data_IF_369382862603
#
_entry.id   IF_369382862603
#
_cell.length_a   1.000
_cell.length_b   1.000
_cell.length_c   1.000
_cell.angle_alpha   90.00
_cell.angle_beta   90.00
_cell.angle_gamma   90.00
#
_symmetry.space_group_name_H-M   'P 1'
#
loop_
_entity.id
_entity.type
_entity.pdbx_description
1 polymer ?
#
# COMPACT_ATOMS: atom_id res chain seq x y z
N UNK A 1 -39.83 -28.91 -20.09
CA UNK A 1 -39.14 -28.02 -18.28
C UNK A 1 -37.67 -27.62 -19.43
N UNK A 2 -37.36 -26.67 -19.61
CA UNK A 2 -36.08 -26.53 -19.98
C UNK A 2 -34.93 -25.98 -18.65
N UNK A 3 -34.18 -26.29 -17.96
CA UNK A 3 -33.57 -25.83 -17.07
C UNK A 3 -32.88 -24.71 -17.49
N UNK A 4 -32.50 -23.58 -17.24
CA UNK A 4 -31.51 -22.94 -17.71
C UNK A 4 -30.30 -23.03 -17.00
N UNK A 5 -29.54 -23.07 -17.50
CA UNK A 5 -28.07 -24.24 -17.13
C UNK A 5 -27.49 -21.89 -17.47
N UNK A 6 -28.19 -21.42 -16.23
CA UNK A 6 -26.76 -20.30 -15.90
C UNK A 6 -25.02 -20.55 -15.98
N UNK A 7 -24.56 -20.17 -17.15
CA UNK A 7 -23.23 -20.13 -16.64
C UNK A 7 -22.72 -19.42 -15.80
N UNK A 8 -21.89 -20.08 -14.86
CA UNK A 8 -21.27 -19.90 -13.58
C UNK A 8 -19.64 -18.99 -13.88
N UNK A 9 -19.93 -18.53 -15.02
CA UNK A 9 -18.15 -17.60 -15.13
C UNK A 9 -17.58 -17.17 -14.06
N UNK A 10 -16.07 -17.13 -14.05
CA UNK A 10 -15.93 -16.67 -12.99
C UNK A 10 -15.32 -15.06 -13.38
N UNK A 11 -15.95 -14.18 -12.11
CA UNK A 11 -15.53 -12.60 -12.39
C UNK A 11 -14.02 -12.52 -11.42
N UNK A 12 -13.80 -11.63 -12.64
CA UNK A 12 -12.50 -11.36 -11.88
C UNK A 12 -12.47 -9.99 -10.68
N UNK A 13 -12.08 -9.98 -10.23
CA UNK A 13 -11.99 -8.80 -9.35
C UNK A 13 -10.80 -7.52 -9.86
N UNK A 14 -11.70 -6.68 -10.80
CA UNK A 14 -10.64 -5.41 -11.13
C UNK A 14 -10.73 -4.22 -10.29
N UNK A 15 -9.20 -4.21 -10.43
CA UNK A 15 -8.70 -2.66 -10.13
C UNK A 15 -9.69 -1.51 -10.71
N UNK A 16 -10.72 -0.95 -10.46
CA UNK A 16 -11.30 0.17 -11.16
C UNK A 16 -10.91 1.62 -10.31
N UNK A 17 -9.97 2.53 -10.56
CA UNK A 17 -10.38 3.52 -10.02
C UNK A 17 -11.53 4.18 -9.46
N UNK A 18 -12.21 4.49 -8.92
CA UNK A 18 -13.79 4.71 -8.28
C UNK A 18 -14.09 5.80 -8.56
N UNK A 19 -14.30 6.36 -9.37
CA UNK A 19 -15.25 7.69 -9.85
C UNK A 19 -16.24 7.79 -8.60
N UNK A 20 -16.02 8.15 -7.95
CA UNK A 20 -16.81 8.65 -6.58
C UNK A 20 -18.65 9.17 -7.36
N UNK A 21 -19.61 8.05 -7.88
CA UNK A 21 -20.39 8.89 -8.67
C UNK A 21 -21.94 9.59 -7.29
N UNK A 22 -21.83 10.29 -6.84
CA UNK A 22 -22.86 11.00 -6.00
C UNK A 22 -23.99 10.88 -6.92
N UNK A 23 -25.17 9.67 -6.38
CA UNK A 23 -26.50 9.84 -6.31
C UNK A 23 -27.16 10.67 -5.28
N UNK A 24 -28.03 11.40 -6.29
CA UNK A 24 -29.20 12.43 -5.25
C UNK A 24 -28.51 13.92 -5.12
N UNK A 25 -27.76 14.97 -5.72
CA UNK A 25 -27.76 15.86 -6.03
C UNK A 25 -29.26 16.68 -5.64
N UNK A 26 -29.49 17.58 -4.93
CA UNK A 26 -30.88 18.39 -4.64
C UNK A 26 -30.78 18.55 -6.17
N UNK A 27 -32.04 18.50 -6.68
CA UNK A 27 -32.73 19.00 -7.98
C UNK A 27 -32.22 17.27 -9.02
N UNK A 28 -32.12 16.23 -8.89
CA UNK A 28 -32.40 14.95 -9.09
C UNK A 28 -31.30 14.92 -10.13
N UNK A 29 -29.74 15.23 -10.25
CA UNK A 29 -28.93 15.52 -10.67
C UNK A 29 -27.80 14.17 -10.62
N UNK A 30 -27.10 13.58 -11.18
CA UNK A 30 -25.74 13.16 -10.66
C UNK A 30 -24.50 14.17 -10.64
N UNK A 31 -23.84 13.93 -9.67
CA UNK A 31 -22.60 15.36 -9.67
C UNK A 31 -21.05 14.33 -9.57
N UNK A 32 -20.44 14.69 -10.52
CA UNK A 32 -19.21 13.98 -10.73
C UNK A 32 -18.36 14.68 -10.15
N UNK A 33 -17.34 14.10 -9.03
CA UNK A 33 -16.18 14.81 -9.01
C UNK A 33 -15.09 13.74 -9.40
N UNK A 34 -14.04 15.05 -10.41
CA UNK A 34 -12.90 14.50 -10.89
C UNK A 34 -11.67 14.22 -9.44
N UNK A 35 -12.15 14.72 -8.49
CA UNK A 35 -11.09 14.48 -7.23
C UNK A 35 -11.81 13.86 -6.12
N UNK A 36 -11.65 14.30 -5.20
CA UNK A 36 -12.06 14.15 -3.70
C UNK A 36 -13.38 14.89 -3.62
N UNK A 37 -14.73 14.36 -3.13
CA UNK A 37 -15.50 15.02 -2.86
C UNK A 37 -15.24 16.37 -1.87
N UNK A 38 -14.56 16.98 -1.78
CA UNK A 38 -14.35 17.91 -0.58
C UNK A 38 -15.61 18.82 -0.57
N UNK A 39 -16.35 19.28 -1.13
CA UNK A 39 -17.43 20.07 -0.55
C UNK A 39 -18.97 19.52 -0.22
N UNK A 40 -18.50 18.17 -0.07
CA UNK A 40 -20.07 17.41 0.38
C UNK A 40 -20.05 17.06 1.81
N UNK A 41 -21.00 17.85 2.70
CA UNK A 41 -21.35 17.61 3.87
C UNK A 41 -21.74 16.50 4.41
N UNK A 42 -21.77 15.55 3.73
CA UNK A 42 -22.61 14.34 4.28
C UNK A 42 -21.46 12.77 4.27
N UNK A 43 -22.02 11.93 5.78
CA UNK A 43 -21.13 11.28 6.11
C UNK A 43 -20.38 10.17 5.31
N UNK A 44 -20.98 9.83 4.50
CA UNK A 44 -21.15 9.48 2.64
C UNK A 44 -19.38 9.76 2.33
N UNK A 45 -19.79 10.69 1.86
CA UNK A 45 -18.51 11.70 1.50
C UNK A 45 -17.25 12.07 2.23
N UNK A 46 -17.12 11.28 3.10
CA UNK A 46 -15.80 11.41 4.64
C UNK A 46 -15.26 12.21 5.00
N UNK A 47 -15.72 13.43 4.48
CA UNK A 47 -15.14 14.87 5.19
C UNK A 47 -14.43 15.47 4.80
N UNK A 48 -13.66 15.11 3.36
CA UNK A 48 -12.63 15.72 2.83
C UNK A 48 -12.22 17.45 3.23
N UNK A 49 -10.72 17.66 4.08
CA UNK A 49 -10.63 18.88 3.90
C UNK A 49 -10.30 19.75 2.66
N UNK A 50 -11.35 20.86 2.77
CA UNK A 50 -11.21 21.75 1.86
C UNK A 50 -9.89 22.77 1.78
N UNK A 51 -8.92 22.65 0.67
CA UNK A 51 -7.99 23.05 0.38
C UNK A 51 -7.68 23.45 -1.27
N UNK A 52 -7.30 24.74 -0.80
CA UNK A 52 -6.73 25.46 -2.38
C UNK A 52 -5.62 25.29 -2.22
N UNK A 53 -4.68 25.83 -3.36
CA UNK A 53 -3.20 26.51 -3.87
C UNK A 53 -3.32 27.80 -3.02
N UNK A 54 -2.05 28.01 -2.17
CA UNK A 54 -1.60 28.94 -1.55
C UNK A 54 -2.38 29.21 -0.19
N UNK A 55 -2.95 28.28 0.34
CA UNK A 55 -3.56 28.31 1.54
C UNK A 55 -2.54 27.63 2.54
N UNK A 56 -2.73 28.35 3.77
CA UNK A 56 -1.65 27.85 4.56
C UNK A 56 -2.16 26.94 6.02
N UNK A 57 -1.14 25.79 6.80
CA UNK A 57 -1.77 25.25 7.59
C UNK A 57 -0.44 25.53 8.68
N UNK A 58 -1.04 24.45 9.97
CA UNK A 58 -0.57 24.79 11.27
C UNK A 58 0.43 26.02 11.64
N UNK A 59 -0.65 26.71 11.71
CA UNK A 59 -0.29 28.74 11.95
C UNK A 59 0.57 28.98 10.69
N UNK A 60 0.35 28.86 9.53
CA UNK A 60 1.54 29.25 8.64
C UNK A 60 2.22 28.65 8.48
N UNK A 61 2.80 27.57 8.74
CA UNK A 61 4.20 26.90 8.69
C UNK A 61 4.05 26.01 7.16
N UNK A 62 3.44 26.12 6.77
CA UNK A 62 3.31 25.25 5.47
C UNK A 62 2.41 25.88 4.85
N UNK A 63 2.61 25.72 3.63
CA UNK A 63 1.96 26.93 2.57
C UNK A 63 2.07 25.61 1.24
N UNK A 64 0.05 25.21 0.81
CA UNK A 64 0.09 24.54 0.16
C UNK A 64 0.34 25.12 -1.56
N UNK A 65 0.89 24.02 -2.03
CA UNK A 65 1.60 24.69 -3.39
C UNK A 65 1.72 23.59 -4.98
N UNK A 66 0.86 22.25 -4.52
CA UNK A 66 0.65 21.18 -5.11
C UNK A 66 -0.53 20.12 -4.89
N UNK A 67 -1.25 20.00 -5.08
CA UNK A 67 -2.10 18.43 -4.88
C UNK A 67 -1.09 16.95 -5.73
N UNK A 68 -0.37 16.50 -4.90
CA UNK A 68 -0.12 15.16 -5.39
C UNK A 68 -1.04 14.19 -5.68
N UNK A 69 -2.26 13.59 -4.59
CA UNK A 69 -2.88 12.55 -5.14
C UNK A 69 -4.21 12.28 -4.44
N UNK A 70 -4.66 11.90 -4.27
CA UNK A 70 -5.72 11.65 -2.92
C UNK A 70 -6.43 9.75 -2.83
N UNK A 71 -6.66 9.44 -1.98
CA UNK A 71 -7.49 8.26 -1.59
C UNK A 71 -8.48 7.74 -0.83
N UNK A 72 -8.97 7.01 -0.72
CA UNK A 72 -10.15 6.54 0.40
C UNK A 72 -10.46 7.89 1.30
N UNK A 73 -9.31 7.83 2.17
CA UNK A 73 -8.97 8.09 3.64
C UNK A 73 -8.73 10.06 3.90
N UNK A 74 -7.91 10.04 2.62
CA UNK A 74 -6.86 11.21 2.92
C UNK A 74 -6.84 12.39 1.54
N UNK A 75 -6.51 13.03 1.21
CA UNK A 75 -5.82 13.03 0.21
C UNK A 75 -3.99 13.86 0.44
N UNK A 76 -3.33 14.07 -0.64
CA UNK A 76 -1.94 14.02 -0.24
C UNK A 76 -1.21 15.76 -0.94
N UNK A 77 -0.72 16.49 -0.43
CA UNK A 77 -0.59 17.96 -1.49
C UNK A 77 1.16 17.58 -0.61
N UNK A 78 2.23 18.54 -1.70
CA UNK A 78 2.93 19.13 -1.65
C UNK A 78 2.53 20.23 -0.79
N UNK A 79 3.47 20.10 0.49
CA UNK A 79 3.75 22.14 0.71
C UNK A 79 5.19 22.58 0.55
N UNK A 80 5.50 23.90 0.52
CA UNK A 80 6.14 25.01 0.83
C UNK A 80 6.33 24.89 2.73
N UNK A 81 7.81 24.77 3.27
CA UNK A 81 7.76 25.03 4.39
C UNK A 81 8.32 26.87 4.63
N UNK A 82 7.60 27.40 5.63
CA UNK A 82 8.41 28.78 6.09
C UNK A 82 9.49 28.19 7.24
N UNK A 83 10.44 28.48 6.86
CA UNK A 83 12.04 28.31 7.61
C UNK A 83 12.09 29.38 8.77
N UNK A 84 11.39 30.80 8.53
CA UNK A 84 11.43 31.93 9.75
C UNK A 84 11.11 31.14 10.73
N UNK A 85 9.70 30.45 11.03
CA UNK A 85 8.72 29.86 11.74
C UNK A 85 9.24 28.83 12.50
N UNK A 86 10.43 28.31 12.37
CA UNK A 86 10.99 26.80 12.71
C UNK A 86 12.38 26.84 13.54
N UNK A 87 12.60 26.48 14.53
CA UNK A 87 13.87 26.21 15.55
C UNK A 87 14.78 25.77 14.61
N UNK A 88 15.81 26.11 14.49
CA UNK A 88 17.30 25.84 13.60
C UNK A 88 17.92 24.41 14.08
N UNK A 89 17.47 23.74 14.86
CA UNK A 89 18.42 22.53 15.33
C UNK A 89 19.07 21.56 14.74
N UNK A 90 17.73 21.48 13.80
CA UNK A 90 18.57 19.94 12.71
C UNK A 90 18.00 20.49 11.01
N UNK A 91 18.54 21.10 10.06
CA UNK A 91 18.31 21.16 8.90
C UNK A 91 17.72 20.19 8.32
N UNK A 92 18.40 18.62 8.89
CA UNK A 92 17.86 17.34 7.70
C UNK A 92 16.06 16.88 8.34
N UNK A 93 15.98 17.68 9.42
CA UNK A 93 14.32 17.61 10.12
C UNK A 93 13.50 18.26 9.57
N UNK A 94 13.52 18.78 8.86
CA UNK A 94 12.36 20.49 8.30
C UNK A 94 13.18 20.55 6.67
N UNK A 95 13.01 19.62 5.73
CA UNK A 95 13.10 20.14 4.24
C UNK A 95 12.03 21.05 4.19
N UNK A 96 12.50 21.77 2.96
CA UNK A 96 11.92 23.39 1.99
C UNK A 96 10.47 22.22 1.58
N UNK A 97 10.46 21.60 0.82
CA UNK A 97 8.98 20.46 0.45
C UNK A 97 9.01 19.55 1.39
N UNK A 98 7.72 19.44 1.72
CA UNK A 98 7.25 18.25 1.97
C UNK A 98 5.98 17.93 1.49
N UNK A 99 5.69 16.60 1.59
CA UNK A 99 4.09 15.92 1.22
C UNK A 99 3.31 15.50 2.34
N UNK A 100 2.26 16.89 2.48
CA UNK A 100 1.37 16.63 3.18
C UNK A 100 0.54 15.94 3.44
N UNK A 101 0.17 14.64 3.89
CA UNK A 101 -1.03 13.66 3.70
C UNK A 101 -1.68 14.79 4.87
N UNK A 102 -3.22 14.43 4.57
CA UNK A 102 -4.61 15.20 5.18
C UNK A 102 -5.56 14.01 5.28
N UNK A 103 -5.55 13.62 6.60
CA UNK A 103 -6.67 12.36 6.90
C UNK A 103 -8.41 13.74 6.83
N UNK A 104 -8.98 12.91 5.79
CA UNK A 104 -10.39 13.27 6.15
C UNK A 104 -10.90 13.14 7.38
N UNK A 105 -11.97 13.71 7.78
CA UNK A 105 -12.74 13.89 8.92
C UNK A 105 -13.11 12.37 9.51
N UNK A 106 -13.45 11.54 8.86
CA UNK A 106 -14.05 9.92 9.50
C UNK A 106 -12.46 9.28 9.65
N UNK A 107 -11.61 9.50 8.80
CA UNK A 107 -10.69 8.74 9.08
C UNK A 107 -9.50 9.23 10.26
N UNK A 108 -9.67 10.90 10.42
CA UNK A 108 -9.24 11.32 11.91
C UNK A 108 -9.73 11.02 13.11
N UNK A 109 -11.19 10.70 13.21
CA UNK A 109 -12.02 9.95 14.12
C UNK A 109 -11.85 8.46 14.24
N UNK A 110 -11.47 8.00 13.68
CA UNK A 110 -10.75 6.70 13.73
C UNK A 110 -9.83 6.49 14.30
N UNK A 111 -8.38 6.85 13.48
CA UNK A 111 -7.40 7.43 14.87
C UNK A 111 -7.25 7.52 15.94
N UNK A 112 -8.19 8.93 16.42
CA UNK A 112 -9.03 9.18 17.38
C UNK A 112 -9.46 7.84 18.41
N UNK A 113 -10.04 6.93 17.93
CA UNK A 113 -10.82 6.26 18.12
C UNK A 113 -9.82 4.93 18.65
N UNK A 114 -8.42 4.68 18.07
CA UNK A 114 -7.96 3.75 18.31
C UNK A 114 -8.12 2.42 17.29
N UNK A 115 -9.13 3.23 16.25
CA UNK A 115 -9.36 2.02 15.12
C UNK A 115 -8.27 2.31 13.60
N UNK A 116 -6.92 2.05 13.98
CA UNK A 116 -6.27 2.56 13.20
C UNK A 116 -4.75 3.07 14.23
N UNK A 117 -3.38 2.98 13.96
CA UNK A 117 -1.98 2.98 14.43
C UNK A 117 -0.74 3.47 13.74
N UNK A 118 -1.91 3.87 12.37
CA UNK A 118 -0.67 4.76 11.68
C UNK A 118 0.07 6.34 12.53
N UNK A 119 -0.49 6.52 13.21
CA UNK A 119 0.00 8.28 14.32
C UNK A 119 0.89 7.00 15.40
N UNK A 120 0.56 6.19 15.78
CA UNK A 120 1.46 5.35 17.21
C UNK A 120 2.65 4.77 16.25
N UNK A 121 3.11 4.06 15.35
CA UNK A 121 3.71 3.54 14.03
C UNK A 121 4.90 4.82 13.81
N UNK A 122 4.32 5.89 13.45
CA UNK A 122 4.99 7.17 12.90
C UNK A 122 5.76 7.84 14.44
N UNK A 123 5.23 7.81 15.45
CA UNK A 123 5.95 8.17 16.42
C UNK A 123 7.19 7.24 17.02
N UNK A 124 7.08 5.86 16.97
CA UNK A 124 7.82 4.97 17.55
C UNK A 124 8.79 5.09 16.02
N UNK A 125 8.77 4.93 14.85
CA UNK A 125 9.74 5.27 14.11
C UNK A 125 10.54 6.43 14.20
N UNK A 126 9.84 7.59 14.69
CA UNK A 126 10.49 9.29 15.04
C UNK A 126 11.81 8.86 16.11
N UNK A 127 11.52 7.95 17.20
CA UNK A 127 12.63 7.68 18.58
C UNK A 127 13.77 6.89 17.80
N UNK A 128 13.37 6.60 16.71
CA UNK A 128 14.77 5.42 16.21
C UNK A 128 15.43 6.32 14.37
N UNK A 129 15.37 7.65 14.84
CA UNK A 129 15.64 8.35 13.37
C UNK A 129 16.92 8.66 13.76
N UNK A 130 17.77 8.04 14.65
CA UNK A 130 19.11 8.61 15.04
C UNK A 130 19.86 6.62 15.18
N UNK A 131 19.13 5.82 14.22
CA UNK A 131 19.31 4.44 14.32
C UNK A 131 20.53 4.18 12.95
N UNK A 132 21.28 3.62 13.19
CA UNK A 132 22.56 3.06 12.35
C UNK A 132 21.80 1.85 11.55
N UNK A 133 20.52 1.61 11.57
CA UNK A 133 20.44 0.10 10.90
C UNK A 133 20.30 1.05 9.43
N UNK A 134 20.63 0.47 8.04
CA UNK A 134 20.20 0.58 6.54
C UNK A 134 18.71 0.77 6.83
N UNK A 135 18.08 -0.47 7.01
CA UNK A 135 16.24 -0.55 6.39
C UNK A 135 16.17 1.04 6.81
N UNK A 136 16.35 1.97 8.07
CA UNK A 136 16.02 3.41 8.20
C UNK A 136 16.00 4.24 6.72
N UNK A 137 16.81 4.09 6.14
CA UNK A 137 17.02 4.52 4.75
C UNK A 137 15.61 4.46 3.35
N UNK A 138 15.05 3.05 3.83
CA UNK A 138 13.93 2.58 3.44
C UNK A 138 12.92 2.73 3.84
N UNK A 139 12.74 3.52 4.90
CA UNK A 139 11.34 3.90 5.38
C UNK A 139 11.18 5.22 5.42
N UNK A 140 9.63 6.04 4.48
CA UNK A 140 9.12 6.93 5.01
C UNK A 140 9.34 8.19 6.35
N UNK A 141 10.14 9.04 6.51
CA UNK A 141 10.30 9.77 7.40
C UNK A 141 8.96 10.90 7.49
N UNK A 142 8.00 10.48 8.79
CA UNK A 142 7.22 11.97 8.87
C UNK A 142 7.70 12.93 9.95
N UNK A 143 7.87 14.19 9.43
CA UNK A 143 8.18 15.18 9.88
C UNK A 143 8.01 15.99 11.31
N UNK A 144 6.49 15.90 10.57
CA UNK A 144 5.49 16.72 12.00
C UNK A 144 4.12 16.01 11.56
N UNK A 145 3.47 16.15 12.87
CA UNK A 145 2.28 15.66 12.92
C UNK A 145 1.36 16.58 13.87
N UNK A 146 0.24 17.43 13.23
CA UNK A 146 -0.48 18.21 13.73
C UNK A 146 -2.12 18.36 12.73
N UNK A 147 -3.11 19.17 13.94
CA UNK A 147 -4.70 19.03 13.39
C UNK A 147 -5.31 20.04 12.50
N UNK A 148 -5.59 20.30 11.69
CA UNK A 148 -6.49 21.27 11.49
C UNK A 148 -8.05 21.11 11.71
N UNK A 149 -8.67 22.04 11.12
CA UNK A 149 -10.05 21.99 11.17
C UNK A 149 -10.70 22.97 10.27
N UNK A 150 -11.95 22.06 9.40
CA UNK A 150 -12.64 22.47 8.71
C UNK A 150 -14.18 22.72 8.66
N UNK A 151 -14.97 22.72 7.64
CA UNK A 151 -16.56 22.91 7.97
C UNK A 151 -16.85 21.14 8.12
N UNK A 152 -16.40 20.51 7.80
CA UNK A 152 -16.25 18.92 7.73
C UNK A 152 -15.75 18.17 9.03
N UNK A 153 -14.48 18.78 10.38
CA UNK A 153 -14.55 18.50 11.19
C UNK A 153 -12.68 18.73 11.74
N UNK A 154 -12.59 17.51 12.13
CA UNK A 154 -10.66 17.85 12.58
C UNK A 154 -10.12 17.17 11.44
N UNK A 155 -9.12 17.42 10.98
CA UNK A 155 -8.08 16.76 9.77
C UNK A 155 -6.59 16.34 10.71
N UNK A 156 -6.47 15.62 10.81
CA UNK A 156 -4.70 15.10 10.98
C UNK A 156 -4.59 15.13 10.03
N UNK A 157 -2.97 15.89 9.95
CA UNK A 157 -2.52 15.87 8.72
C UNK A 157 -0.75 15.68 9.16
N UNK A 158 -0.37 15.27 8.36
CA UNK A 158 1.29 14.57 8.88
C UNK A 158 2.18 14.73 7.30
N UNK A 159 3.18 15.53 8.01
CA UNK A 159 4.21 16.14 7.13
C UNK A 159 5.10 14.63 7.00
N UNK A 160 5.86 14.42 5.43
CA UNK A 160 6.34 13.27 5.14
C UNK A 160 7.45 13.82 4.03
N UNK A 161 8.68 12.44 3.95
CA UNK A 161 9.53 12.91 2.69
C UNK A 161 8.71 13.33 1.61
N UNK A 162 9.55 13.78 0.89
CA UNK A 162 9.06 14.29 -0.36
C UNK A 162 9.04 13.00 -1.41
N UNK A 163 8.42 12.34 -2.09
CA UNK A 163 8.79 11.11 -3.19
C UNK A 163 8.20 11.95 -4.49
N UNK A 164 8.47 10.42 -5.38
CA UNK A 164 8.20 10.71 -6.88
C UNK A 164 6.70 9.31 -6.13
N UNK A 165 6.74 8.88 -8.22
CA UNK A 165 5.62 7.70 -7.92
C UNK A 165 5.61 6.68 -7.40
N UNK A 166 4.68 5.88 -6.74
CA UNK A 166 4.77 4.47 -6.33
C UNK A 166 5.75 3.44 -7.60
N UNK A 167 5.59 2.19 -6.84
CA UNK A 167 6.52 1.26 -7.83
C UNK A 167 5.29 0.65 -8.53
N UNK A 168 4.21 0.72 -7.83
CA UNK A 168 2.53 -0.05 -8.90
C UNK A 168 2.55 1.22 -9.98
N UNK A 169 2.45 2.22 -9.71
CA UNK A 169 2.42 3.41 -10.91
C UNK A 169 3.40 3.04 -11.97
N UNK A 170 4.58 2.83 -11.69
CA UNK A 170 5.77 2.68 -12.19
C UNK A 170 6.06 1.31 -13.35
N UNK A 171 5.27 0.25 -12.41
CA UNK A 171 5.32 -1.22 -12.87
C UNK A 171 4.22 -0.84 -14.32
N UNK A 172 3.33 0.07 -14.00
CA UNK A 172 1.93 0.55 -15.14
C UNK A 172 2.66 0.83 -16.39
N UNK A 173 3.74 1.46 -16.29
CA UNK A 173 4.66 2.25 -16.92
C UNK A 173 5.68 1.30 -17.82
N UNK A 174 5.70 0.45 -17.68
CA UNK A 174 6.37 -0.59 -18.08
C UNK A 174 5.96 -1.51 -19.12
N UNK A 175 7.14 -1.51 -20.16
CA UNK A 175 5.92 -2.21 -21.74
C UNK A 175 5.11 -3.17 -21.32
N UNK A 176 5.61 -4.15 -20.64
CA UNK A 176 5.02 -5.79 -20.22
C UNK A 176 4.59 -5.80 -19.41
N UNK A 177 4.45 -4.41 -18.75
CA UNK A 177 3.59 -4.37 -17.32
C UNK A 177 4.62 -5.53 -16.24
N UNK A 178 6.33 -5.71 -15.83
CA UNK A 178 6.50 -6.24 -15.76
C UNK A 178 8.26 -5.76 -15.41
N UNK A 179 8.51 -5.74 -14.27
CA UNK A 179 10.23 -5.03 -14.15
C UNK A 179 10.70 -6.51 -14.63
N UNK A 180 12.41 -5.74 -14.50
CA UNK A 180 13.98 -6.98 -15.13
C UNK A 180 13.97 -7.71 -13.75
N UNK A 181 14.48 -8.91 -13.72
CA UNK A 181 14.63 -9.24 -12.98
C UNK A 181 15.87 -8.54 -11.80
N UNK A 182 17.03 -7.98 -12.25
CA UNK A 182 17.65 -6.99 -11.75
C UNK A 182 17.03 -5.95 -11.01
N UNK A 183 15.88 -5.30 -11.36
CA UNK A 183 15.21 -4.56 -10.69
C UNK A 183 14.63 -4.41 -9.65
N UNK A 184 13.99 -6.01 -10.23
CA UNK A 184 13.15 -7.14 -8.62
C UNK A 184 13.54 -6.85 -7.77
N UNK A 185 15.17 -7.81 -8.20
CA UNK A 185 16.05 -7.94 -6.98
C UNK A 185 16.54 -6.75 -5.99
N UNK A 186 16.78 -5.51 -6.70
CA UNK A 186 16.68 -4.50 -5.69
C UNK A 186 16.00 -3.55 -5.23
N UNK A 187 14.91 -3.39 -5.73
CA UNK A 187 13.63 -3.30 -4.37
C UNK A 187 13.40 -3.81 -3.73
N UNK A 188 13.26 -5.53 -4.21
CA UNK A 188 13.20 -6.19 -2.47
C UNK A 188 14.03 -6.41 -1.50
N UNK A 189 15.09 -6.18 -2.35
CA UNK A 189 16.45 -6.05 -0.96
C UNK A 189 15.82 -4.62 -0.03
N UNK A 190 16.20 -3.84 -0.92
CA UNK A 190 15.16 -2.25 -0.13
C UNK A 190 14.38 -2.74 1.00
N UNK A 191 13.19 -3.65 0.23
CA UNK A 191 11.87 -3.89 1.20
C UNK A 191 12.15 -4.52 2.39
N UNK A 192 13.15 -5.85 2.23
CA UNK A 192 13.39 -6.46 3.44
C UNK A 192 14.48 -6.13 4.21
N UNK A 193 15.28 -5.00 3.64
CA UNK A 193 16.00 -4.13 4.87
C UNK A 193 14.93 -2.95 5.57
N UNK A 194 13.70 -2.42 4.95
CA UNK A 194 12.94 -2.11 5.06
C UNK A 194 11.77 -2.54 6.81
N UNK A 195 11.91 -3.83 6.23
CA UNK A 195 11.30 -4.76 7.11
C UNK A 195 11.89 -4.92 8.61
N UNK A 196 12.87 -5.48 8.15
CA UNK A 196 13.95 -6.13 9.50
C UNK A 196 13.81 -4.80 10.12
N UNK A 197 14.15 -3.10 10.09
CA UNK A 197 14.22 -2.60 10.58
C UNK A 197 12.79 -1.99 11.25
N UNK A 198 11.60 -2.29 10.93
CA UNK A 198 10.57 -2.18 11.50
C UNK A 198 10.00 -3.11 12.97
N UNK A 199 10.13 -4.37 12.08
CA UNK A 199 10.30 -5.97 13.30
C UNK A 199 10.97 -5.37 14.14
N UNK A 200 12.55 -5.50 14.09
CA UNK A 200 14.06 -5.52 15.12
C UNK A 200 13.36 -4.08 15.71
N UNK A 201 13.58 -3.23 15.67
CA UNK A 201 14.00 -1.41 15.68
C UNK A 201 12.42 -0.80 16.02
N UNK A 202 11.71 -0.85 15.50
CA UNK A 202 10.20 -0.35 15.54
C UNK A 202 9.25 -1.22 16.38
N UNK A 203 9.40 -2.39 15.84
CA UNK A 203 8.53 -3.29 16.60
C UNK A 203 7.27 -3.49 16.04
N UNK A 204 6.96 -3.41 14.87
CA UNK A 204 5.80 -2.98 13.96
C UNK A 204 5.64 -3.96 12.63
N UNK A 205 4.53 -4.81 12.76
CA UNK A 205 4.08 -5.39 11.73
C UNK A 205 3.23 -4.49 10.34
N UNK A 206 3.43 -4.16 9.40
CA UNK A 206 3.20 -3.79 8.46
C UNK A 206 1.56 -3.89 7.56
N UNK A 207 1.39 -5.57 7.58
CA UNK A 207 0.45 -5.92 7.26
C UNK A 207 -0.37 -5.48 5.99
N UNK A 208 0.69 -4.48 5.13
CA UNK A 208 -0.01 -4.12 3.47
C UNK A 208 1.10 -3.92 2.86
N UNK A 209 1.98 -4.56 2.90
CA UNK A 209 3.34 -4.43 2.15
C UNK A 209 2.89 -5.41 0.58
N UNK A 210 2.83 -4.39 -0.19
CA UNK A 210 2.51 -4.04 -1.71
C UNK A 210 3.13 -3.02 -3.18
N UNK A 211 3.13 -3.16 -3.78
CA UNK A 211 3.86 -2.01 -4.84
C UNK A 211 3.66 -0.96 -4.61
N UNK A 212 2.34 -0.32 -4.83
CA UNK A 212 1.49 0.77 -4.28
C UNK A 212 1.97 1.46 -3.01
N UNK A 213 2.26 0.80 -1.60
CA UNK A 213 3.09 1.30 -0.73
C UNK A 213 4.36 1.12 -0.57
N UNK A 214 5.56 0.90 -1.85
CA UNK A 214 7.00 1.82 -1.82
C UNK A 214 6.52 3.05 -2.95
N UNK A 215 7.57 3.89 -2.62
CA UNK A 215 7.61 5.22 -3.32
C UNK A 215 8.96 5.55 -3.24
N UNK A 216 8.92 5.73 -5.01
CA UNK A 216 10.81 6.10 -5.46
C UNK A 216 10.81 7.37 -4.56
N UNK A 217 12.37 6.90 -4.31
CA UNK A 217 13.29 8.32 -3.79
C UNK A 217 13.38 9.50 -4.61
N UNK A 218 13.19 10.69 -4.64
CA UNK A 218 13.63 11.89 -5.18
C UNK A 218 15.04 12.37 -5.12
N UNK A 219 16.15 12.35 -6.21
CA UNK A 219 17.18 12.16 -5.95
C UNK A 219 17.09 14.19 -6.90
N UNK A 220 16.76 15.03 -6.35
CA UNK A 220 16.66 16.23 -6.18
C UNK A 220 16.65 17.30 -5.25
N UNK A 221 17.15 18.45 -5.55
CA UNK A 221 17.66 19.57 -4.27
C UNK A 221 16.19 20.73 -4.52
N UNK A 222 16.32 21.38 -3.32
CA UNK A 222 15.27 22.48 -3.73
C UNK A 222 15.07 22.92 -4.63
N UNK A 223 16.42 24.06 -5.54
CA UNK A 223 16.50 24.28 -6.63
C UNK A 223 15.81 23.49 -8.02
N UNK A 224 16.31 22.37 -7.82
CA UNK A 224 15.51 21.63 -9.17
C UNK A 224 13.81 21.60 -8.67
N UNK A 225 13.38 20.96 -7.69
CA UNK A 225 12.13 21.09 -7.59
C UNK A 225 11.71 22.55 -7.98
N UNK A 226 11.90 23.52 -7.13
CA UNK A 226 11.29 24.82 -7.56
C UNK A 226 11.18 25.25 -9.50
N UNK A 227 12.23 25.09 -9.48
CA UNK A 227 12.27 25.03 -11.07
C UNK A 227 11.15 24.71 -12.05
N UNK A 228 10.77 23.50 -11.61
CA UNK A 228 9.97 21.95 -11.60
C UNK A 228 8.38 23.15 -11.84
N UNK A 229 8.71 23.32 -10.23
CA UNK A 229 7.05 24.21 -10.55
C UNK A 229 7.14 24.95 -10.69
N UNK A 230 8.21 26.06 -11.19
CA UNK A 230 7.35 27.61 -11.97
C UNK A 230 7.34 26.88 -13.46
N UNK A 231 7.95 25.80 -14.08
CA UNK A 231 8.01 25.42 -15.21
C UNK A 231 6.52 24.57 -15.21
N UNK A 232 5.97 23.87 -14.64
CA UNK A 232 4.75 23.31 -14.63
C UNK A 232 3.71 23.51 -13.46
N UNK A 233 3.40 25.20 -13.07
CA UNK A 233 2.35 25.47 -11.89
C UNK A 233 0.90 24.32 -11.75
N UNK A 234 0.76 24.18 -10.75
CA UNK A 234 -0.09 23.67 -10.20
C UNK A 234 -1.50 24.08 -10.85
N UNK A 235 -2.71 22.66 -11.37
CA UNK A 235 -3.87 23.50 -12.02
C UNK A 235 -5.28 23.41 -11.52
N UNK A 236 -5.88 23.94 -11.28
CA UNK A 236 -7.47 23.56 -11.48
C UNK A 236 -8.09 23.28 -12.21
N UNK A 237 -9.67 22.36 -12.20
CA UNK A 237 -10.73 22.60 -13.26
C UNK A 237 -11.41 23.57 -12.86
N UNK A 238 -11.98 24.30 -14.32
CA UNK A 238 -13.30 25.11 -13.71
C UNK A 238 -14.06 25.18 -13.14
N UNK A 239 -13.58 26.10 -12.08
CA UNK A 239 -14.38 26.94 -10.99
C UNK A 239 -15.76 26.58 -11.26
N UNK A 240 -16.97 25.53 -10.37
CA UNK A 240 -18.04 25.44 -10.69
C UNK A 240 -18.83 26.26 -9.57
N UNK A 241 -20.34 25.87 -9.11
CA UNK A 241 -21.52 26.12 -8.53
C UNK A 241 -22.81 25.64 -8.65
N UNK A 242 -22.53 25.02 -7.18
CA UNK A 242 -23.81 23.66 -6.80
C UNK A 242 -24.31 24.04 -5.41
N UNK A 243 -25.59 25.19 -5.23
CA UNK A 243 -26.42 25.43 -4.66
C UNK A 243 -26.59 25.02 -3.29
N UNK A 244 -26.91 23.61 -3.86
CA UNK A 244 -26.93 22.38 -2.80
C UNK A 244 -25.99 21.46 -2.25
N UNK A 245 -25.21 21.74 -3.02
CA UNK A 245 -23.70 21.30 -2.14
C UNK A 245 -22.63 22.02 -1.43
N UNK A 246 -22.53 23.37 -2.08
CA UNK A 246 -21.53 24.17 -1.31
C UNK A 246 -22.36 25.66 -1.43
N UNK A 247 -21.98 26.08 -0.43
CA UNK A 247 -22.52 27.84 -0.56
C UNK A 247 -21.35 28.93 -1.37
N UNK A 248 -20.40 28.02 -2.42
CA UNK A 248 -20.02 29.04 -2.89
C UNK A 248 -19.00 28.72 -3.72
N UNK A 249 -17.93 28.90 -4.40
CA UNK A 249 -17.13 28.17 -5.64
C UNK A 249 -16.89 27.41 -5.58
N UNK A 250 -17.12 25.84 -5.98
CA UNK A 250 -16.03 24.70 -5.99
C UNK A 250 -14.68 25.13 -6.82
N UNK A 251 -13.77 24.64 -6.08
CA UNK A 251 -12.25 24.68 -6.32
C UNK A 251 -12.07 23.66 -6.21
N UNK A 252 -11.92 22.87 -7.38
CA UNK A 252 -11.17 21.47 -7.22
C UNK A 252 -9.87 21.36 -8.00
N UNK A 253 -8.65 21.18 -7.29
CA UNK A 253 -7.10 20.89 -7.71
C UNK A 253 -6.98 19.93 -8.13
N UNK A 254 -6.28 20.06 -9.32
CA UNK A 254 -6.36 18.77 -10.28
C UNK A 254 -4.91 17.63 -9.35
N UNK A 255 -4.64 16.67 -9.21
CA UNK A 255 -4.09 15.51 -8.87
C UNK A 255 -3.17 15.52 -10.03
N UNK A 256 -1.29 16.22 -9.45
CA UNK A 256 -0.19 16.62 -10.08
C UNK A 256 0.79 15.61 -9.78
N UNK A 257 0.72 14.46 -9.41
CA UNK A 257 2.36 13.80 -8.98
C UNK A 257 3.65 14.63 -9.65
N UNK A 258 4.64 14.24 -8.66
CA UNK A 258 5.73 14.69 -9.37
C UNK A 258 7.04 13.44 -9.97
N UNK A 259 7.57 14.26 -11.36
CA UNK A 259 8.17 12.87 -11.75
C UNK A 259 9.27 12.80 -10.69
N UNK A 260 9.94 11.55 -11.47
CA UNK A 260 10.75 10.48 -10.42
C UNK A 260 12.21 11.13 -10.61
N UNK A 261 12.67 12.22 -10.09
CA UNK A 261 13.68 12.99 -10.42
C UNK A 261 14.86 11.89 -9.90
N UNK A 262 15.84 12.45 -11.18
CA UNK A 262 17.04 11.43 -11.01
C UNK A 262 16.90 9.59 -11.57
N UNK A 263 15.93 9.46 -11.17
CA UNK A 263 15.70 7.81 -11.57
C UNK A 263 16.35 7.98 -13.04
N UNK A 264 16.88 6.71 -12.91
CA UNK A 264 17.69 6.62 -14.51
C UNK A 264 16.60 5.76 -15.45
N UNK A 265 16.43 5.90 -16.66
CA UNK A 265 15.40 5.05 -17.23
C UNK A 265 15.14 3.61 -17.35
N UNK A 266 16.93 3.00 -17.17
CA UNK A 266 16.95 1.70 -17.30
C UNK A 266 16.43 0.87 -15.42
N UNK A 267 16.23 2.34 -14.30
CA UNK A 267 16.14 1.42 -13.19
C UNK A 267 17.32 1.49 -12.05
N UNK A 268 18.23 1.11 -12.79
CA UNK A 268 19.72 0.81 -12.53
C UNK A 268 19.87 1.53 -11.01
N UNK A 269 19.33 2.58 -10.73
CA UNK A 269 19.57 3.71 -9.76
C UNK A 269 18.22 3.82 -8.70
N UNK A 270 17.10 2.47 -8.70
CA UNK A 270 15.99 2.54 -8.11
C UNK A 270 16.18 2.85 -6.75
N UNK A 271 15.67 3.66 -5.98
CA UNK A 271 15.62 3.14 -4.39
C UNK A 271 14.60 4.02 -3.65
N UNK A 272 13.75 3.12 -3.23
CA UNK A 272 12.52 2.73 -2.46
C UNK A 272 12.31 3.28 -0.69
N UNK A 273 11.58 3.90 -1.05
CA UNK A 273 10.83 3.55 0.68
C UNK A 273 9.52 3.05 1.05
N UNK A 274 9.39 2.30 2.10
CA UNK A 274 7.92 1.71 2.48
C UNK A 274 7.38 2.97 3.50
N UNK A 275 5.80 3.37 2.99
CA UNK A 275 4.92 4.27 3.56
C UNK A 275 3.82 4.01 3.57
N UNK A 276 2.62 4.39 4.59
CA UNK A 276 0.99 4.00 3.98
C UNK A 276 1.16 3.10 5.25
N UNK A 277 1.11 3.04 6.52
CA UNK A 277 1.34 2.72 7.48
C UNK A 277 0.03 3.11 8.36
N UNK A 278 -1.31 3.13 7.82
CA UNK A 278 -2.52 3.68 8.27
C UNK A 278 -3.78 3.22 7.59
N UNK A 279 -3.67 3.14 6.07
CA UNK A 279 -4.62 3.25 4.94
C UNK A 279 -5.80 2.81 5.52
N UNK A 280 -6.97 3.64 6.16
CA UNK A 280 -8.03 2.89 6.28
C UNK A 280 -8.71 1.69 7.10
N UNK A 281 -7.66 0.77 7.34
CA UNK A 281 -7.99 -0.35 8.53
C UNK A 281 -6.38 -0.52 9.34
N UNK A 282 -6.50 -1.57 10.50
CA UNK A 282 -5.08 -1.42 11.23
C UNK A 282 -4.39 -2.48 10.52
N UNK A 283 -3.45 -1.25 9.92
CA UNK A 283 -2.65 -1.88 8.65
C UNK A 283 -0.73 -1.89 9.89
N UNK A 284 -0.81 -1.40 10.82
CA UNK A 284 0.55 -1.52 11.54
C UNK A 284 0.16 -1.91 12.76
N UNK A 285 0.64 -2.92 13.04
CA UNK A 285 0.58 -4.06 14.74
C UNK A 285 1.44 -3.45 15.36
N UNK A 286 1.42 -2.97 16.48
CA UNK A 286 2.34 -2.68 17.78
C UNK A 286 2.86 -4.15 18.43
N UNK A 287 3.80 -5.01 18.08
CA UNK A 287 3.78 -5.96 18.85
C UNK A 287 3.50 -6.05 20.16
N UNK A 288 3.94 -5.19 21.06
CA UNK A 288 3.50 -4.87 22.32
C UNK A 288 1.85 -5.07 22.66
N UNK A 289 1.02 -4.34 21.79
CA UNK A 289 -0.48 -3.83 22.15
C UNK A 289 -1.38 -5.51 20.92
N UNK A 290 -0.01 -6.04 20.58
CA UNK A 290 -0.96 -6.79 19.59
C UNK A 290 -2.29 -7.70 19.76
N UNK A 291 -3.35 -7.96 19.43
CA UNK A 291 -4.30 -8.90 19.34
C UNK A 291 -4.25 -9.99 18.51
N UNK A 292 -4.20 -11.47 18.28
CA UNK A 292 -3.95 -11.86 17.41
C UNK A 292 -5.34 -12.45 16.78
N UNK A 293 -6.30 -11.86 17.15
CA UNK A 293 -7.78 -12.11 16.88
C UNK A 293 -7.80 -10.57 16.35
N UNK A 294 -7.63 -9.87 16.59
CA UNK A 294 -8.25 -8.34 15.95
C UNK A 294 -7.70 -8.94 14.01
N UNK A 295 -9.18 -7.76 13.74
CA UNK A 295 -9.67 -7.50 12.30
C UNK A 295 -8.65 -6.88 11.47
N UNK A 296 -8.77 -7.78 10.23
CA UNK A 296 -7.61 -8.48 9.25
C UNK A 296 -7.71 -7.31 8.65
N UNK A 297 -6.36 -6.12 8.54
CA UNK A 297 -6.35 -4.96 7.62
C UNK A 297 -6.19 -5.55 6.26
N UNK A 298 -5.11 -6.75 6.77
CA UNK A 298 -4.54 -7.29 5.03
C UNK A 298 -5.61 -7.25 3.82
N UNK A 299 -6.10 -6.56 2.40
CA UNK A 299 -6.26 -7.44 1.28
C UNK A 299 -6.30 -8.62 1.42
N UNK A 300 -7.53 -9.54 0.76
CA UNK A 300 -7.57 -10.54 0.84
C UNK A 300 -6.76 -11.53 -0.20
N UNK A 301 -6.40 -10.93 -0.91
CA UNK A 301 -5.22 -11.74 -2.01
C UNK A 301 -3.77 -11.19 -1.21
N UNK A 302 -3.79 -10.48 -0.57
CA UNK A 302 -2.47 -10.46 -0.31
C UNK A 302 -1.73 -11.74 1.35
N UNK A 303 -3.25 -12.03 2.10
CA UNK A 303 -3.25 -12.58 3.20
C UNK A 303 -2.60 -13.98 3.22
N UNK A 304 -1.61 -14.15 4.26
CA UNK A 304 -1.25 -15.18 4.95
C UNK A 304 -2.03 -16.55 5.37
N UNK A 305 -1.33 -17.56 5.09
CA UNK A 305 -2.43 -18.90 5.29
C UNK A 305 -3.03 -18.35 7.24
N UNK A 306 -1.78 -17.86 8.07
CA UNK A 306 -2.52 -17.96 9.56
C UNK A 306 -3.43 -16.42 9.75
N UNK A 307 -3.62 -16.00 9.02
CA UNK A 307 -4.46 -14.44 8.58
C UNK A 307 -5.95 -15.19 8.24
N UNK A 308 -5.77 -15.97 7.21
CA UNK A 308 -7.13 -16.71 6.34
C UNK A 308 -7.51 -17.86 7.73
N UNK A 309 -6.74 -18.42 8.29
CA UNK A 309 -7.19 -19.47 8.88
C UNK A 309 -7.67 -19.42 10.79
N UNK A 310 -7.23 -17.66 10.99
CA UNK A 310 -7.43 -17.29 12.57
C UNK A 310 -6.52 -17.72 13.36
N UNK A 311 -5.35 -18.23 12.84
CA UNK A 311 -4.03 -18.97 13.58
C UNK A 311 -3.15 -17.55 14.41
N UNK A 312 -2.35 -17.56 15.36
CA UNK A 312 -1.60 -16.24 16.14
C UNK A 312 -1.00 -16.40 14.62
N UNK A 313 -0.69 -14.82 14.15
CA UNK A 313 -0.01 -14.18 13.36
C UNK A 313 0.92 -12.47 13.82
N UNK A 314 2.35 -12.61 12.92
CA UNK A 314 3.18 -11.95 13.58
C UNK A 314 4.04 -11.24 11.84
N UNK A 315 5.27 -10.82 12.22
CA UNK A 315 5.91 -9.87 11.64
C UNK A 315 6.05 -11.14 10.15
N UNK A 316 5.87 -12.40 9.86
CA UNK A 316 6.18 -13.67 9.21
C UNK A 316 4.77 -13.03 7.59
N UNK A 317 3.63 -12.50 8.35
CA UNK A 317 2.67 -12.03 7.25
C UNK A 317 3.35 -10.85 6.63
N UNK A 318 4.30 -10.15 6.76
CA UNK A 318 4.99 -9.17 5.80
C UNK A 318 5.94 -9.92 4.86
N UNK A 319 6.75 -10.95 5.21
CA UNK A 319 7.36 -12.22 4.62
C UNK A 319 6.87 -12.42 3.03
N UNK A 320 5.42 -13.37 3.41
CA UNK A 320 4.40 -13.70 2.65
C UNK A 320 4.22 -12.40 1.54
N UNK A 321 3.86 -11.23 2.11
CA UNK A 321 3.36 -10.12 1.04
C UNK A 321 4.78 -9.84 0.23
N UNK A 322 6.12 -10.15 0.57
CA UNK A 322 7.45 -9.58 -0.19
C UNK A 322 7.21 -10.92 -1.23
N UNK A 323 6.87 -12.28 -0.64
CA UNK A 323 6.55 -13.09 -1.93
C UNK A 323 5.74 -13.11 -2.97
N UNK A 324 4.50 -12.60 -2.93
CA UNK A 324 3.22 -12.15 -3.32
C UNK A 324 4.08 -10.87 -4.05
N UNK A 325 4.10 -10.36 -3.98
CA UNK A 325 5.29 -8.67 -4.14
C UNK A 325 6.32 -9.11 -5.37
N UNK A 326 7.03 -9.70 -5.01
CA UNK A 326 8.10 -10.44 -6.45
C UNK A 326 7.65 -11.15 -7.02
N UNK A 327 6.53 -11.88 -6.80
CA UNK A 327 5.30 -12.63 -8.24
C UNK A 327 5.22 -11.53 -9.07
N UNK A 328 4.36 -10.78 -8.44
CA UNK A 328 3.45 -9.71 -9.30
C UNK A 328 4.48 -8.43 -10.14
N UNK A 329 5.50 -8.83 -9.72
CA UNK A 329 6.74 -7.56 -10.27
C UNK A 329 7.03 -8.39 -11.17
N UNK A 330 7.34 -9.68 -11.66
CA UNK A 330 7.99 -10.28 -12.51
C UNK A 330 7.21 -10.78 -13.46
N UNK A 331 5.70 -11.41 -13.06
CA UNK A 331 4.71 -11.80 -14.21
C UNK A 331 3.28 -10.76 -14.38
N UNK A 332 3.06 -9.44 -13.72
CA UNK A 332 1.85 -8.88 -14.07
C UNK A 332 0.40 -9.86 -13.76
N UNK A 333 0.50 -10.53 -12.61
CA UNK A 333 -0.67 -11.47 -12.19
C UNK A 333 -0.34 -11.87 -10.83
N UNK A 334 -1.32 -11.70 -10.16
CA UNK A 334 -0.96 -12.16 -8.87
C UNK A 334 -0.99 -13.47 -8.39
N UNK A 335 -0.26 -14.11 -7.62
CA UNK A 335 0.06 -15.44 -7.19
C UNK A 335 -1.29 -16.04 -6.89
N UNK A 336 -2.09 -15.78 -6.39
CA UNK A 336 -3.51 -16.17 -5.67
C UNK A 336 -5.14 -15.28 -6.74
N UNK A 337 -5.13 -16.04 -7.74
CA UNK A 337 -6.28 -15.13 -8.64
C UNK A 337 -7.96 -15.35 -7.68
N UNK A 338 -8.00 -14.62 -7.35
CA UNK A 338 -9.42 -15.07 -6.46
C UNK A 338 -10.69 -14.52 -7.82
N UNK A 339 -11.43 -15.27 -6.83
CA UNK A 339 -12.49 -15.47 -7.74
C UNK A 339 -13.64 -15.93 -6.84
N UNK A 340 -15.33 -15.66 -6.83
CA UNK A 340 -16.44 -16.56 -6.44
C UNK A 340 -17.32 -17.05 -7.08
N UNK A 341 -17.98 -18.02 -6.69
CA UNK A 341 -19.06 -18.52 -6.96
C UNK A 341 -19.96 -19.14 -6.31
N UNK A 342 -21.47 -19.21 -7.36
CA UNK A 342 -22.38 -19.43 -6.10
C UNK A 342 -22.18 -20.93 -4.78
N UNK A 343 -21.19 -21.54 -5.26
CA UNK A 343 -20.73 -22.58 -4.49
C UNK A 343 -19.39 -22.27 -3.45
N UNK A 344 -18.40 -21.61 -3.84
CA UNK A 344 -17.19 -21.26 -3.37
C UNK A 344 -17.28 -19.25 -3.40
N UNK A 345 -16.89 -19.55 -1.96
CA UNK A 345 -16.39 -17.92 -1.66
C UNK A 345 -14.75 -17.60 -1.95
N UNK A 346 -14.27 -16.48 -1.67
CA UNK A 346 -13.01 -16.00 -2.00
C UNK A 346 -12.16 -16.92 -0.97
N UNK A 347 -12.05 -17.11 0.13
CA UNK A 347 -11.39 -17.77 1.09
C UNK A 347 -11.53 -19.10 0.70
N UNK A 348 -12.33 -19.99 0.44
CA UNK A 348 -12.03 -21.31 -0.28
C UNK A 348 -10.88 -21.15 -1.42
N UNK A 349 -11.52 -20.23 -2.54
CA UNK A 349 -10.74 -20.11 -4.03
C UNK A 349 -9.41 -20.19 -3.48
N UNK A 350 -9.08 -19.08 -2.48
CA UNK A 350 -7.57 -18.68 -2.08
C UNK A 350 -6.92 -19.63 -1.00
N UNK A 351 -7.49 -20.73 -0.29
CA UNK A 351 -6.75 -21.83 0.34
C UNK A 351 -6.31 -22.85 -0.90
N UNK A 352 -7.42 -22.97 -1.68
CA UNK A 352 -7.25 -23.80 -3.06
C UNK A 352 -6.05 -23.51 -3.85
N UNK A 353 -5.51 -22.35 -4.23
CA UNK A 353 -4.65 -21.67 -4.60
C UNK A 353 -3.30 -21.59 -4.06
N UNK A 354 -3.67 -21.68 -2.97
CA UNK A 354 -2.27 -21.99 -1.64
C UNK A 354 -1.99 -23.35 -1.91
N UNK A 355 -3.18 -24.47 -1.64
CA UNK A 355 -2.45 -25.71 -1.85
C UNK A 355 -1.87 -25.86 -3.66
N UNK A 356 -2.84 -25.75 -4.18
CA UNK A 356 -2.40 -25.86 -5.61
C UNK A 356 -0.62 -25.23 -5.97
N UNK A 357 -0.74 -23.99 -5.43
CA UNK A 357 0.77 -23.25 -5.90
C UNK A 357 1.65 -23.61 -5.47
N UNK A 358 1.82 -23.75 -3.92
CA UNK A 358 2.84 -23.99 -2.74
C UNK A 358 2.48 -25.53 -2.14
N UNK A 359 1.72 -26.16 -2.35
CA UNK A 359 1.49 -27.49 -1.11
C UNK A 359 0.51 -27.40 -0.32
N UNK A 360 0.51 -28.84 0.25
CA UNK A 360 -0.42 -28.69 1.33
C UNK A 360 0.07 -27.95 2.77
N UNK A 361 -1.48 -28.37 3.10
CA UNK A 361 -0.93 -27.78 4.58
C UNK A 361 -0.45 -28.20 5.51
N UNK A 362 0.75 -28.28 6.33
CA UNK A 362 1.33 -28.87 7.34
C UNK A 362 0.10 -29.08 8.38
N UNK A 363 -0.22 -30.10 9.18
CA UNK A 363 -0.99 -30.82 10.15
C UNK A 363 -0.71 -30.27 11.61
N UNK A 364 0.44 -30.37 11.62
CA UNK A 364 0.81 -29.09 12.80
C UNK A 364 0.54 -27.66 12.89
N UNK A 365 0.95 -27.07 11.71
CA UNK A 365 0.16 -25.67 11.68
C UNK A 365 -1.43 -25.90 11.79
N UNK A 366 -2.08 -26.34 11.13
CA UNK A 366 -3.58 -26.34 10.78
C UNK A 366 -4.38 -26.82 12.59
N UNK A 367 -3.40 -27.80 13.15
CA UNK A 367 -3.97 -27.76 14.67
C UNK A 367 -4.18 -26.45 15.25
N UNK A 368 -3.15 -25.76 15.17
CA UNK A 368 -2.80 -24.11 15.71
C UNK A 368 -4.23 -23.02 15.17
N UNK A 369 -4.70 -23.59 14.10
CA UNK A 369 -5.92 -22.55 13.59
C UNK A 369 -7.11 -22.80 14.20
N UNK A 370 -8.20 -21.73 14.25
CA UNK A 370 -9.52 -21.76 14.94
C UNK A 370 -10.28 -22.04 14.04
N UNK A 371 -10.22 -21.87 12.51
CA UNK A 371 -10.94 -21.92 11.59
C UNK A 371 -10.57 -23.26 10.55
N UNK A 372 -9.90 -24.28 11.41
CA UNK A 372 -9.24 -25.47 10.47
C UNK A 372 -10.51 -26.53 9.93
N UNK A 373 -11.60 -26.43 10.89
CA UNK A 373 -12.80 -27.62 10.94
C UNK A 373 -13.74 -26.56 10.02
N UNK A 374 -13.87 -25.39 9.48
CA UNK A 374 -14.28 -24.69 8.51
C UNK A 374 -13.95 -25.31 7.02
N UNK A 375 -13.21 -25.25 6.80
CA UNK A 375 -11.87 -25.73 5.47
C UNK A 375 -11.64 -26.75 5.09
N UNK A 376 -11.18 -27.68 6.24
CA UNK A 376 -10.26 -28.76 6.27
C UNK A 376 -10.73 -29.80 6.63
N UNK A 377 -10.97 -31.27 6.59
CA UNK A 377 -11.38 -32.46 7.10
C UNK A 377 -10.41 -33.14 8.09
N UNK A 378 -10.44 -33.87 8.81
CA UNK A 378 -9.63 -34.39 9.42
C UNK A 378 -8.41 -34.71 9.07
N UNK A 379 -8.30 -35.02 7.92
CA UNK A 379 -7.12 -35.64 6.79
C UNK A 379 -6.37 -34.63 6.48
N UNK A 380 -6.64 -33.55 6.80
CA UNK A 380 -6.49 -31.69 6.59
C UNK A 380 -6.37 -31.67 5.01
N UNK A 381 -7.31 -32.51 4.20
CA UNK A 381 -7.71 -32.20 2.69
C UNK A 381 -8.93 -30.92 3.02
N UNK A 382 -8.98 -30.11 1.74
CA UNK A 382 -9.52 -28.96 1.66
C UNK A 382 -11.31 -29.71 1.62
N UNK A 383 -12.48 -29.13 2.28
CA UNK A 383 -13.80 -29.70 2.05
C UNK A 383 -13.94 -29.13 0.99
N UNK A 384 -13.72 -28.25 0.10
CA UNK A 384 -13.92 -27.88 -0.94
C UNK A 384 -12.61 -27.37 -2.00
N UNK A 385 -13.26 -27.69 -3.55
CA UNK A 385 -11.73 -27.78 -4.59
C UNK A 385 -12.48 -26.67 -5.36
N UNK A 386 -11.10 -25.30 -5.71
CA UNK A 386 -11.54 -24.72 -6.68
C UNK A 386 -10.89 -25.27 -8.36
N UNK A 387 -11.56 -24.71 -9.02
CA UNK A 387 -11.29 -24.78 -10.52
C UNK A 387 -9.33 -25.08 -10.76
N UNK A 388 -8.38 -25.52 -11.06
CA UNK A 388 -7.43 -25.75 -11.41
C UNK A 388 -6.33 -24.01 -12.04
N UNK A 389 -5.37 -23.77 -11.58
CA UNK A 389 -4.94 -22.72 -11.75
C UNK A 389 -3.54 -22.69 -12.49
N UNK A 390 -2.95 -23.10 -13.39
CA UNK A 390 -1.86 -23.68 -13.74
C UNK A 390 -0.50 -24.41 -12.99
N UNK A 391 -1.58 -25.27 -11.34
CA UNK A 391 -0.17 -26.07 -11.25
C UNK A 391 0.75 -24.94 -9.99
N UNK A 392 1.85 -25.84 -9.73
CA UNK A 392 2.58 -25.39 -8.71
C UNK A 392 2.94 -24.09 -9.47
N UNK A 393 3.71 -23.39 -8.21
CA UNK A 393 4.11 -22.03 -8.60
C UNK A 393 5.45 -21.93 -9.67
N UNK A 394 6.02 -22.86 -10.21
CA UNK A 394 6.92 -23.04 -11.00
C UNK A 394 6.49 -22.85 -12.41
N UNK A 395 5.35 -23.63 -12.67
CA UNK A 395 4.35 -23.65 -13.71
C UNK A 395 4.28 -22.59 -14.12
N UNK A 396 3.41 -21.60 -13.30
CA UNK A 396 3.24 -20.07 -13.60
C UNK A 396 4.57 -19.29 -13.82
N UNK A 397 5.27 -19.54 -13.19
CA UNK A 397 6.64 -18.46 -13.17
C UNK A 397 7.16 -18.57 -14.48
N UNK A 398 6.99 -20.37 -14.64
CA UNK A 398 7.99 -21.20 -16.28
C UNK A 398 7.43 -20.23 -17.42
N UNK A 399 5.95 -20.56 -17.12
CA UNK A 399 4.58 -20.12 -18.30
C UNK A 399 4.79 -18.13 -18.51
N UNK A 400 5.55 -17.55 -17.40
CA UNK A 400 5.27 -15.77 -17.51
C UNK A 400 6.71 -15.27 -17.72
N UNK A 401 8.00 -16.54 -17.54
CA UNK A 401 9.25 -15.70 -17.96
C UNK A 401 10.08 -16.83 -19.40
N UNK A 402 9.48 -17.46 -19.62
CA UNK A 402 9.75 -18.48 -20.40
C UNK A 402 10.53 -17.29 -21.68
N UNK A 403 11.93 -17.93 -21.74
CA UNK A 403 13.18 -17.13 -22.78
C UNK A 403 13.30 -16.12 -22.18
N UNK A 404 13.25 -15.79 -21.08
CA UNK A 404 13.63 -14.47 -20.20
C UNK A 404 14.70 -14.66 -19.52
N UNK A 405 14.70 -15.16 -18.50
CA UNK A 405 15.35 -15.94 -17.61
C UNK A 405 16.57 -16.71 -18.03
N UNK A 406 17.53 -17.30 -17.44
CA UNK A 406 18.71 -18.04 -17.70
C UNK A 406 18.45 -19.07 -16.32
N UNK A 407 18.47 -20.38 -16.85
CA UNK A 407 17.91 -21.48 -15.95
C UNK A 407 18.42 -21.54 -14.41
N UNK A 408 19.66 -20.76 -14.08
CA UNK A 408 19.82 -20.69 -13.12
C UNK A 408 18.60 -19.48 -12.10
N UNK A 409 18.64 -18.35 -12.97
CA UNK A 409 18.24 -17.13 -12.50
C UNK A 409 16.66 -17.77 -11.85
N UNK A 410 16.27 -18.35 -12.77
CA UNK A 410 14.73 -19.07 -13.01
C UNK A 410 14.77 -20.05 -11.75
N UNK A 411 15.10 -20.58 -10.91
CA UNK A 411 15.48 -21.71 -10.34
C UNK A 411 15.68 -20.99 -8.58
N UNK A 412 16.85 -20.09 -8.69
CA UNK A 412 17.04 -19.03 -7.93
C UNK A 412 16.13 -18.39 -7.26
N UNK A 413 15.11 -17.72 -8.41
CA UNK A 413 14.15 -16.96 -8.43
C UNK A 413 12.81 -17.75 -7.68
N UNK A 414 12.40 -19.07 -8.41
CA UNK A 414 11.53 -19.48 -7.70
C UNK A 414 11.78 -20.17 -6.18
N UNK A 415 13.00 -20.55 -5.87
CA UNK A 415 13.23 -20.83 -4.95
C UNK A 415 13.51 -19.85 -3.79
N UNK A 416 13.40 -18.80 -3.91
CA UNK A 416 13.37 -17.14 -2.83
C UNK A 416 11.94 -17.23 -2.67
N UNK A 417 11.11 -17.01 -4.07
CA UNK A 417 9.12 -16.98 -3.71
C UNK A 417 8.68 -17.57 -2.98
N UNK A 418 9.58 -19.33 -2.99
CA UNK A 418 8.55 -20.25 -1.99
C UNK A 418 9.01 -20.20 -0.43
N UNK A 419 10.42 -19.87 -0.41
CA UNK A 419 10.63 -19.36 1.02
C UNK A 419 9.84 -18.23 1.53
N UNK A 420 9.98 -17.21 1.02
CA UNK A 420 8.91 -16.16 1.64
C UNK A 420 6.80 -17.00 1.51
N UNK A 421 7.29 -17.86 0.52
CA UNK A 421 5.36 -17.94 0.87
C UNK A 421 5.36 -19.70 1.29
N UNK A 422 6.11 -19.79 2.74
CA UNK A 422 5.97 -21.04 3.01
C UNK A 422 4.93 -20.67 4.08
N UNK A 423 3.58 -22.14 4.10
CA UNK A 423 2.54 -21.93 4.48
C UNK A 423 2.81 -21.56 6.35
N UNK A 424 3.71 -22.74 6.89
CA UNK A 424 3.78 -22.28 8.40
C UNK A 424 4.75 -21.09 8.72
N UNK A 425 3.93 -20.00 9.03
CA UNK A 425 4.80 -18.83 9.51
C UNK A 425 6.04 -18.89 10.30
N UNK A 426 6.07 -19.94 11.54
CA UNK A 426 7.14 -20.43 12.48
C UNK A 426 8.49 -20.91 11.38
N UNK A 427 8.32 -21.25 10.14
CA UNK A 427 9.17 -22.07 9.24
C UNK A 427 9.49 -20.95 8.07
N UNK A 428 8.90 -19.80 8.28
CA UNK A 428 8.93 -18.85 7.58
C UNK A 428 10.23 -17.76 7.35
N UNK A 429 11.16 -17.47 6.41
CA UNK A 429 12.46 -16.60 7.43
C UNK A 429 12.33 -15.62 7.39
N UNK A 430 12.96 -14.61 8.44
CA UNK A 430 12.92 -13.09 9.01
C UNK A 430 13.27 -12.70 7.62
N UNK A 431 12.83 -11.32 7.78
CA UNK A 431 13.49 -10.20 6.81
C UNK A 431 15.16 -10.76 6.65
N UNK A 432 15.78 -10.28 8.15
CA UNK A 432 17.26 -11.02 7.87
C UNK A 432 17.76 -11.61 7.34
N UNK A 433 17.02 -13.19 7.55
CA UNK A 433 17.62 -14.30 7.14
C UNK A 433 17.00 -14.47 5.32
N UNK A 434 16.41 -13.40 5.02
CA UNK A 434 16.15 -13.61 3.73
C UNK A 434 16.97 -12.46 2.76
N UNK A 435 17.99 -11.80 3.63
CA UNK A 435 18.80 -10.47 3.39
C UNK A 435 20.38 -11.59 2.66
N UNK A 436 20.39 -12.54 3.19
CA UNK A 436 21.68 -13.46 3.41
C UNK A 436 21.18 -14.72 1.69
N UNK A 437 20.36 -14.01 1.08
CA UNK A 437 19.16 -15.34 -0.16
C UNK A 437 20.92 -15.37 -0.94
N UNK A 438 20.85 -16.54 -1.42
CA UNK A 438 22.15 -16.22 -2.18
C UNK A 438 20.83 -15.92 -3.85
N UNK A 439 19.94 -15.60 -3.72
CA UNK A 439 19.46 -15.01 -4.88
C UNK A 439 19.68 -13.25 -5.16
N UNK A 440 20.21 -12.82 -3.81
CA UNK A 440 20.84 -11.43 -4.27
C UNK A 440 22.19 -11.74 -4.44
N UNK A 441 23.30 -12.50 -4.26
CA UNK A 441 24.06 -13.19 -4.67
C UNK A 441 24.81 -12.95 -6.41
N UNK A 442 23.79 -13.64 -7.22
CA UNK A 442 23.62 -13.46 -8.84
C UNK A 442 23.84 -12.23 -9.09
#
# INVERSE_FOLDING_TARGET
>A
MCEDQHDDAPVPLGHTRQSVVIYNAPGGGVFDCEEEPHMIKHPKARGYMPLHLGDTLNDGKYEVVRKLSYAVSSSVWMTLSDHSIIYRQRPDWDPKYAAMKVLNANATLREALKGSYELDALLRMKQQWDSDHPGLSHCVRCYDVFFEKSVHGRHMCMAFTLCGTTLDDLLDEQPLGTFSLPVVKRFVKQALLALDFLHTQVSIVHCDVKLANFFVQIDADDAVISKYLQEHPSESYPTRYHSGLWDGPIITVKSQPLPNFGLDPSLSNLNVVIGDFGGGTIKAFLLEDWDPKADQATPLILRAPEQILEGAWSTPVDIWMIGCMTFVSLTATNVFELYHTSKLDETDVHLARIVEHIGPFPAAFLERCDKRTQYFDDTGRLLKTALPNGGPLENRLSAALLGTLGAQDFRQTAAFIRRCLTIDPNERPTAAQLLEDEWFAS
#
